data_IF_573819121185
#
_entry.id   IF_573819121185
#
_cell.length_a   1.000
_cell.length_b   1.000
_cell.length_c   1.000
_cell.angle_alpha   90.00
_cell.angle_beta   90.00
_cell.angle_gamma   90.00
#
_symmetry.space_group_name_H-M   'P 1'
#
loop_
_entity.id
_entity.type
_entity.pdbx_description
1 polymer ?
#
# COMPACT_ATOMS: atom_id res chain seq x y z
N UNK A 1 10.25 33.73 5.58
CA UNK A 1 10.57 32.13 5.61
C UNK A 1 9.29 31.17 5.57
N UNK A 2 8.61 30.73 4.44
CA UNK A 2 8.13 29.19 4.45
C UNK A 2 8.00 28.26 5.14
N UNK A 3 7.76 28.18 6.13
CA UNK A 3 7.87 26.69 7.43
C UNK A 3 7.39 25.98 6.75
N UNK A 4 8.13 24.43 6.32
CA UNK A 4 7.72 23.68 5.89
C UNK A 4 6.99 22.54 6.75
N UNK A 5 6.59 23.14 8.30
CA UNK A 5 5.48 22.52 9.25
C UNK A 5 4.00 22.57 7.96
N UNK A 6 3.75 24.01 7.20
CA UNK A 6 3.02 24.23 6.62
C UNK A 6 2.32 23.51 5.46
N UNK A 7 3.21 22.08 5.10
CA UNK A 7 3.33 20.74 3.99
C UNK A 7 2.61 19.82 4.40
N UNK A 8 3.20 19.56 5.86
CA UNK A 8 2.82 18.17 6.44
C UNK A 8 1.37 17.63 6.48
N UNK A 9 1.17 16.29 5.83
CA UNK A 9 -0.68 16.45 6.54
C UNK A 9 -0.78 15.89 7.39
N UNK A 10 -1.95 16.27 8.17
CA UNK A 10 -2.21 16.00 9.28
C UNK A 10 -2.36 14.29 9.98
N UNK A 11 -2.44 14.15 10.55
CA UNK A 11 -2.23 12.54 11.36
C UNK A 11 -3.68 11.62 10.88
N UNK A 12 -4.78 12.95 11.23
CA UNK A 12 -6.35 12.39 10.86
C UNK A 12 -6.39 11.87 9.40
N UNK A 13 -5.53 12.99 8.20
CA UNK A 13 -5.58 12.44 6.91
C UNK A 13 -4.52 11.92 6.56
N UNK A 14 -3.32 11.13 7.31
CA UNK A 14 -2.75 10.59 6.93
C UNK A 14 -3.25 8.35 7.35
N UNK A 15 -4.00 8.72 8.64
CA UNK A 15 -4.29 7.35 8.46
C UNK A 15 -4.92 6.68 7.49
N UNK A 16 -6.44 7.28 7.11
CA UNK A 16 -7.00 6.83 6.34
C UNK A 16 -6.68 6.31 4.92
N UNK A 17 -5.40 7.32 4.37
CA UNK A 17 -4.80 6.76 3.33
C UNK A 17 -3.83 5.81 3.75
N UNK A 18 -3.15 5.59 4.83
CA UNK A 18 -2.45 4.56 5.47
C UNK A 18 -3.53 3.62 5.26
N UNK A 19 -4.63 3.60 5.86
CA UNK A 19 -5.31 2.14 6.13
C UNK A 19 -5.52 1.64 4.69
N UNK A 20 -5.94 1.93 4.02
CA UNK A 20 -5.64 2.08 1.78
C UNK A 20 -5.14 0.62 2.03
N UNK A 21 -3.75 1.92 1.92
CA UNK A 21 -2.52 0.78 1.65
C UNK A 21 -2.08 -0.29 2.16
N UNK A 22 -2.33 -0.52 3.44
CA UNK A 22 -2.94 -1.97 4.31
C UNK A 22 -3.67 -2.60 3.42
N UNK A 23 -4.85 -2.27 3.52
CA UNK A 23 -5.96 -3.17 3.10
C UNK A 23 -5.51 -3.95 1.78
N UNK A 24 -5.53 -2.96 0.89
CA UNK A 24 -4.72 -3.26 -0.41
C UNK A 24 -3.73 -4.28 -0.82
N UNK A 25 -2.76 -3.89 0.20
CA UNK A 25 -1.25 -5.18 0.49
C UNK A 25 -1.70 -6.80 1.31
N UNK A 26 -2.26 -6.20 2.28
CA UNK A 26 -2.58 -7.33 3.21
C UNK A 26 -3.65 -8.41 2.51
N UNK A 27 -4.79 -7.85 1.70
CA UNK A 27 -5.58 -8.44 1.27
C UNK A 27 -4.73 -9.38 0.05
N UNK A 28 -3.98 -8.56 -0.45
CA UNK A 28 -3.17 -9.01 -2.32
C UNK A 28 -2.42 -10.21 -1.80
N UNK A 29 -1.31 -10.14 -0.29
CA UNK A 29 -0.83 -11.17 -0.12
C UNK A 29 -1.11 -12.13 0.75
N UNK A 30 -2.50 -11.88 1.47
CA UNK A 30 -3.31 -13.12 1.90
C UNK A 30 -4.05 -13.97 0.46
N UNK A 31 -4.72 -12.95 -0.03
CA UNK A 31 -4.88 -14.01 -1.37
C UNK A 31 -4.01 -15.47 -1.85
N UNK A 32 -2.80 -14.47 -2.16
CA UNK A 32 -1.32 -15.66 -2.59
C UNK A 32 -0.92 -16.89 -1.26
N UNK A 33 -1.09 -16.17 -0.35
CA UNK A 33 -0.68 -16.95 1.03
C UNK A 33 -1.76 -18.13 0.80
N UNK A 34 -3.14 -17.58 0.80
CA UNK A 34 -4.42 -18.71 0.64
C UNK A 34 -4.25 -19.76 -0.47
N UNK A 35 -3.77 -19.26 -1.16
CA UNK A 35 -3.45 -20.17 -2.69
C UNK A 35 -2.44 -20.95 -2.62
N UNK A 36 -1.60 -21.01 -2.29
CA UNK A 36 -0.41 -21.73 -1.53
C UNK A 36 -0.92 -22.70 -0.47
N UNK A 37 -1.58 -21.80 0.67
CA UNK A 37 -1.60 -22.76 1.86
C UNK A 37 -2.26 -24.57 1.37
N UNK A 38 -2.96 -24.37 0.39
CA UNK A 38 -3.43 -26.33 0.42
C UNK A 38 -2.07 -26.96 0.30
N UNK A 39 -1.11 -26.67 -0.31
CA UNK A 39 -0.16 -27.48 -1.02
C UNK A 39 0.88 -27.49 0.22
N UNK A 40 1.03 -26.30 1.35
CA UNK A 40 1.69 -26.52 2.30
C UNK A 40 0.99 -27.38 3.24
N UNK A 41 -0.09 -27.71 3.62
CA UNK A 41 -0.28 -28.39 4.33
C UNK A 41 0.07 -30.25 4.15
N UNK A 42 0.23 -30.47 3.08
CA UNK A 42 1.13 -31.38 2.17
C UNK A 42 2.51 -31.65 2.75
N UNK A 43 3.52 -31.00 2.62
CA UNK A 43 4.45 -30.81 2.68
C UNK A 43 5.60 -29.47 3.66
N UNK A 44 4.45 -28.82 4.73
CA UNK A 44 5.30 -27.82 5.41
C UNK A 44 4.78 -28.69 6.98
N UNK A 45 5.35 -28.00 7.73
CA UNK A 45 4.77 -28.32 9.14
C UNK A 45 4.04 -27.08 9.67
N UNK A 46 3.17 -26.78 10.90
CA UNK A 46 2.26 -25.95 11.26
C UNK A 46 3.07 -25.12 11.67
N UNK A 47 4.40 -25.25 12.08
CA UNK A 47 5.27 -24.26 12.94
C UNK A 47 5.68 -23.03 11.36
N UNK A 48 6.58 -23.98 10.14
CA UNK A 48 7.03 -23.76 8.88
C UNK A 48 5.85 -22.40 8.56
N UNK A 49 4.76 -22.88 8.64
CA UNK A 49 3.72 -22.54 8.05
C UNK A 49 3.44 -21.01 9.20
N UNK A 50 3.32 -20.95 10.21
CA UNK A 50 3.02 -20.19 11.22
C UNK A 50 4.43 -19.05 10.77
N UNK A 51 5.22 -19.28 10.55
CA UNK A 51 6.69 -18.57 10.25
C UNK A 51 6.23 -17.97 8.84
N UNK A 52 5.77 -18.57 8.26
CA UNK A 52 5.97 -17.60 6.76
C UNK A 52 4.58 -17.13 6.41
N UNK A 53 3.81 -17.09 7.89
CA UNK A 53 2.87 -15.46 7.93
C UNK A 53 3.36 -15.06 8.39
N UNK A 54 4.37 -15.12 9.47
CA UNK A 54 4.64 -13.72 10.15
C UNK A 54 5.86 -13.37 9.05
N UNK A 55 6.83 -13.71 8.23
CA UNK A 55 7.60 -12.91 7.48
C UNK A 55 6.11 -12.35 6.82
N UNK A 56 5.35 -13.07 6.05
CA UNK A 56 4.41 -12.10 5.37
C UNK A 56 3.45 -10.72 6.39
N UNK A 57 3.51 -10.83 7.06
CA UNK A 57 2.98 -9.82 7.23
C UNK A 57 4.04 -8.90 8.02
N UNK A 58 5.46 -9.19 8.32
CA UNK A 58 6.40 -8.12 8.57
C UNK A 58 6.92 -7.33 6.97
N UNK A 59 6.75 -8.09 5.78
CA UNK A 59 6.74 -7.38 4.35
C UNK A 59 5.98 -6.91 4.29
N UNK A 60 4.65 -6.76 4.80
CA UNK A 60 2.94 -6.02 3.67
C UNK A 60 3.48 -4.69 5.00
N UNK A 61 3.39 -5.20 6.57
CA UNK A 61 4.03 -4.13 7.30
C UNK A 61 5.14 -2.74 6.89
N UNK A 62 6.56 -3.51 6.27
CA UNK A 62 7.07 -2.52 5.59
C UNK A 62 6.65 -2.17 4.12
N UNK A 63 5.53 -2.94 3.49
CA UNK A 63 5.46 -1.76 2.29
C UNK A 63 4.37 -1.14 1.85
N UNK A 64 3.32 -1.42 3.22
CA UNK A 64 2.28 -0.35 3.29
C UNK A 64 3.08 0.50 3.65
N UNK A 65 4.02 0.97 4.81
CA UNK A 65 4.79 1.84 5.23
C UNK A 65 5.53 2.72 4.46
N UNK A 66 6.15 2.24 3.10
CA UNK A 66 6.94 2.45 1.88
C UNK A 66 5.69 3.27 0.83
N UNK A 67 4.51 2.55 0.74
CA UNK A 67 3.50 3.45 0.11
C UNK A 67 2.79 4.43 0.57
N UNK A 68 2.87 4.66 1.89
CA UNK A 68 2.36 5.57 2.25
C UNK A 68 3.80 6.84 2.06
N UNK A 69 5.02 7.11 1.60
CA UNK A 69 6.00 7.46 1.54
C UNK A 69 5.57 8.32 0.32
N UNK A 70 4.80 7.70 -0.73
CA UNK A 70 4.49 8.29 -2.11
C UNK A 70 3.64 9.72 -1.84
N UNK A 71 2.24 9.46 -1.20
CA UNK A 71 1.54 10.48 -1.39
C UNK A 71 2.13 12.04 -0.44
N UNK A 72 2.75 11.17 1.14
CA UNK A 72 3.28 11.96 1.56
C UNK A 72 4.18 12.89 1.02
N UNK A 73 5.35 12.09 0.46
CA UNK A 73 6.41 13.08 -0.50
C UNK A 73 5.83 13.65 -1.42
N UNK A 74 4.78 13.39 -2.36
CA UNK A 74 3.81 13.98 -3.26
C UNK A 74 3.47 15.50 -2.37
N UNK A 75 3.24 15.62 -1.60
CA UNK A 75 2.31 16.62 -0.67
C UNK A 75 3.61 17.62 -0.21
N UNK A 76 5.03 17.17 0.34
CA UNK A 76 6.05 18.14 0.08
C UNK A 76 6.74 18.71 -0.67
N UNK A 77 6.77 18.21 -2.26
CA UNK A 77 7.70 18.57 -3.39
C UNK A 77 6.26 19.30 -3.85
N UNK A 78 5.23 19.04 -3.77
CA UNK A 78 3.79 19.75 -4.85
C UNK A 78 3.44 21.00 -3.94
N UNK A 79 2.92 21.74 -4.83
CA UNK A 79 2.34 23.18 -3.96
C UNK A 79 0.96 22.94 -2.96
N UNK A 80 1.23 23.11 -1.85
CA UNK A 80 -0.24 23.07 -1.36
C UNK A 80 -1.49 23.16 -1.23
N UNK A 81 -1.91 24.03 -2.08
CA UNK A 81 -3.23 24.24 -2.82
C UNK A 81 -3.53 22.90 -3.60
N UNK A 82 -2.57 22.43 -4.03
CA UNK A 82 -3.16 21.01 -5.27
C UNK A 82 -3.12 19.58 -4.65
N UNK A 83 -2.21 19.11 -3.78
CA UNK A 83 -2.15 18.32 -3.42
C UNK A 83 -2.60 18.04 -1.51
N UNK A 84 -1.90 19.37 -1.06
CA UNK A 84 -2.61 18.88 0.72
C UNK A 84 -4.18 19.51 0.93
N UNK A 85 -4.42 20.14 0.27
CA UNK A 85 -6.36 20.33 0.40
C UNK A 85 -6.68 19.11 0.03
N UNK A 86 -6.89 18.49 -0.55
CA UNK A 86 -7.28 16.73 -0.60
C UNK A 86 -6.76 15.95 -0.39
N UNK A 87 -5.60 15.92 0.46
CA UNK A 87 -4.78 14.95 0.94
C UNK A 87 -5.09 13.17 0.82
N UNK A 88 -6.84 13.16 1.89
CA UNK A 88 -7.33 12.05 1.57
C UNK A 88 -7.82 11.22 0.69
N UNK A 89 -8.40 12.00 -0.08
CA UNK A 89 -8.78 11.42 -1.15
C UNK A 89 -7.90 11.60 -2.58
N UNK A 90 -6.79 12.49 -2.81
CA UNK A 90 -5.83 12.24 -3.35
C UNK A 90 -4.64 11.09 -3.36
N UNK A 91 -4.44 11.09 -2.30
CA UNK A 91 -3.65 10.06 -1.40
C UNK A 91 -4.45 8.64 -1.63
N UNK A 92 -5.38 8.51 -1.65
CA UNK A 92 -6.46 7.17 -1.51
C UNK A 92 -6.02 6.81 -2.82
N UNK A 93 -6.34 7.55 -4.05
CA UNK A 93 -6.28 7.29 -5.62
C UNK A 93 -5.38 6.66 -5.96
N UNK A 94 -4.25 7.88 -5.54
CA UNK A 94 -2.57 7.18 -5.98
C UNK A 94 -2.27 6.28 -5.49
N UNK A 95 -2.86 5.61 -4.15
CA UNK A 95 -2.64 4.13 -3.67
C UNK A 95 -3.58 3.12 -4.25
N UNK A 96 -4.28 3.64 -4.70
CA UNK A 96 -4.98 3.04 -5.45
C UNK A 96 -4.61 2.19 -6.41
N UNK A 97 -4.49 3.00 -7.47
CA UNK A 97 -4.48 3.34 -8.75
C UNK A 97 -2.82 2.51 -8.97
N UNK A 98 -1.57 3.10 -7.82
CA UNK A 98 -0.11 2.97 -7.89
C UNK A 98 -0.51 1.54 -7.61
N UNK A 99 -0.47 0.85 -6.34
CA UNK A 99 -0.79 -0.55 -5.87
C UNK A 99 -1.37 -1.02 -7.42
N UNK A 100 -2.68 -1.10 -7.82
CA UNK A 100 -3.11 -1.90 -8.71
C UNK A 100 -2.62 -1.80 -10.17
N UNK A 101 -1.61 -0.57 -10.39
CA UNK A 101 -0.68 -0.87 -11.23
C UNK A 101 1.13 -1.85 -11.10
N UNK A 102 1.19 -1.60 -9.60
CA UNK A 102 1.92 -2.76 -9.36
C UNK A 102 1.70 -4.39 -9.11
N UNK A 103 0.24 -4.62 -8.73
CA UNK A 103 -0.53 -5.79 -8.55
C UNK A 103 -0.53 -6.28 -10.07
N UNK A 104 -0.85 -5.59 -11.18
CA UNK A 104 -0.94 -5.90 -12.27
C UNK A 104 0.79 -6.15 -13.04
N UNK A 105 2.03 -5.73 -12.85
CA UNK A 105 3.13 -5.82 -12.77
C UNK A 105 3.66 -6.96 -12.29
N UNK A 106 3.14 -7.06 -11.07
CA UNK A 106 3.76 -8.31 -10.67
C UNK A 106 2.90 -9.82 -10.91
N UNK A 107 1.63 -9.50 -11.65
CA UNK A 107 1.13 -10.45 -12.53
C UNK A 107 1.68 -11.23 -14.05
N UNK A 108 2.10 -9.74 -14.34
CA UNK A 108 2.90 -9.87 -15.88
C UNK A 108 4.42 -10.81 -15.30
N UNK A 109 4.89 -10.30 -14.40
CA UNK A 109 6.20 -11.29 -13.97
C UNK A 109 5.91 -12.74 -13.85
N UNK A 110 4.98 -13.06 -13.32
CA UNK A 110 4.13 -14.53 -12.90
C UNK A 110 3.71 -15.17 -14.42
N UNK A 111 3.02 -14.64 -14.98
CA UNK A 111 2.52 -14.90 -16.16
C UNK A 111 3.92 -15.00 -17.60
N UNK A 112 5.33 -14.48 -17.66
CA UNK A 112 6.35 -14.51 -18.35
C UNK A 112 7.41 -15.03 -17.66
N UNK A 113 8.23 -15.72 -18.70
CA UNK A 113 9.10 -16.83 -17.82
C UNK A 113 10.37 -15.53 -18.02
N UNK A 114 10.37 -14.81 -18.40
CA UNK A 114 11.42 -13.85 -19.07
C UNK A 114 10.65 -12.29 -18.08
N UNK A 115 11.44 -11.52 -16.91
CA UNK A 115 11.50 -10.17 -17.06
C UNK A 115 10.93 -9.27 -17.88
N UNK A 116 9.45 -8.57 -17.84
CA UNK A 116 9.16 -7.97 -18.57
C UNK A 116 9.72 -6.60 -18.91
N UNK A 117 10.79 -6.35 -19.27
CA UNK A 117 11.43 -5.16 -19.07
C UNK A 117 11.00 -3.98 -19.94
N UNK A 118 10.41 -4.35 -21.06
CA UNK A 118 9.56 -3.39 -21.69
C UNK A 118 8.43 -2.69 -21.08
N UNK A 119 8.03 -3.23 -19.67
CA UNK A 119 6.93 -2.95 -19.24
C UNK A 119 7.74 -1.95 -18.01
N UNK A 120 8.48 -2.63 -17.25
CA UNK A 120 9.99 -1.96 -16.45
C UNK A 120 10.41 -0.14 -16.89
N UNK A 121 10.82 -0.44 -18.41
CA UNK A 121 11.15 0.76 -19.10
C UNK A 121 9.99 1.39 -19.22
N UNK A 122 9.05 1.54 -19.32
CA UNK A 122 8.15 2.48 -19.53
C UNK A 122 7.07 2.46 -18.40
N UNK A 123 7.41 2.11 -17.02
CA UNK A 123 6.63 2.07 -15.95
C UNK A 123 7.18 4.25 -15.05
N UNK A 124 7.87 4.36 -15.33
CA UNK A 124 8.15 5.95 -15.53
C UNK A 124 7.07 6.97 -16.49
N UNK A 125 6.86 6.35 -17.36
CA UNK A 125 5.88 6.80 -18.23
C UNK A 125 4.31 7.11 -17.42
N UNK A 126 4.01 5.35 -17.69
CA UNK A 126 2.66 4.93 -16.99
C UNK A 126 2.63 6.03 -15.38
N UNK A 127 3.70 6.45 -14.91
CA UNK A 127 3.38 7.19 -13.51
C UNK A 127 2.75 8.51 -13.82
N UNK A 128 2.59 9.36 -15.12
CA UNK A 128 2.75 10.33 -15.57
C UNK A 128 0.72 10.13 -15.50
N UNK A 129 0.31 9.34 -16.25
CA UNK A 129 -1.13 8.98 -16.25
C UNK A 129 -1.95 8.82 -15.21
N UNK A 130 -0.87 7.82 -14.67
CA UNK A 130 -2.01 8.17 -12.59
C UNK A 130 -1.46 8.98 -12.40
N UNK A 131 -0.47 9.86 -12.28
CA UNK A 131 -0.84 11.06 -11.66
C UNK A 131 -1.96 12.26 -12.61
N UNK A 132 -1.96 12.25 -13.58
CA UNK A 132 -3.12 13.21 -14.67
C UNK A 132 -4.74 12.53 -13.77
N UNK A 133 -4.96 10.88 -13.71
CA UNK A 133 -5.91 10.48 -13.55
C UNK A 133 -6.35 11.07 -11.66
N UNK A 134 -5.19 11.07 -10.89
CA UNK A 134 -5.47 11.82 -9.59
C UNK A 134 -5.91 12.55 -9.31
N UNK A 135 -5.31 13.92 -10.33
CA UNK A 135 -5.36 15.16 -10.53
C UNK A 135 -7.20 15.35 -11.12
N UNK A 136 -7.36 14.66 -12.15
CA UNK A 136 -8.33 14.59 -12.75
C UNK A 136 -9.60 14.30 -11.92
N UNK A 137 -9.73 12.91 -11.41
CA UNK A 137 -10.44 12.08 -10.62
C UNK A 137 -10.99 12.78 -9.23
N UNK A 138 -10.06 13.65 -8.77
CA UNK A 138 -10.64 14.37 -7.45
C UNK A 138 -11.49 15.56 -7.95
N UNK A 139 -11.47 16.14 -9.46
CA UNK A 139 -12.90 17.10 -9.67
C UNK A 139 -14.39 16.61 -9.41
N UNK A 140 -14.17 14.93 -9.36
CA UNK A 140 -15.40 14.54 -9.25
C UNK A 140 -16.11 14.08 -7.93
N UNK A 141 -16.81 14.97 -7.41
CA UNK A 141 -17.20 15.22 -6.15
C UNK A 141 -17.62 13.94 -5.60
N UNK A 142 -18.71 13.11 -6.36
CA UNK A 142 -19.08 11.92 -5.85
C UNK A 142 -18.09 11.04 -5.67
N UNK A 143 -17.51 10.57 -6.09
CA UNK A 143 -15.53 9.77 -5.94
C UNK A 143 -15.07 10.57 -4.80
N UNK A 144 -14.92 11.70 -4.18
CA UNK A 144 -13.99 11.93 -3.46
C UNK A 144 -14.95 11.70 -2.26
N UNK A 145 -16.57 11.59 -2.13
CA UNK A 145 -16.78 11.38 -1.07
C UNK A 145 -16.64 9.81 -0.84
N UNK A 146 -17.02 9.21 -1.77
CA UNK A 146 -16.89 7.64 -1.53
C UNK A 146 -15.77 6.87 -1.11
N UNK A 147 -14.46 7.60 -1.69
CA UNK A 147 -13.47 7.97 -1.44
C UNK A 147 -12.98 8.15 -0.05
N UNK A 148 -13.29 9.15 0.84
CA UNK A 148 -13.72 9.47 2.10
C UNK A 148 -13.58 8.99 2.82
N UNK A 149 -15.13 8.29 2.56
CA UNK A 149 -16.15 7.46 3.35
C UNK A 149 -15.69 5.71 3.53
N UNK A 150 -15.05 5.51 2.55
CA UNK A 150 -14.28 4.25 2.62
C UNK A 150 -13.42 4.49 3.47
N UNK A 151 -12.37 5.65 3.21
CA UNK A 151 -10.88 5.94 4.34
C UNK A 151 -11.22 5.73 5.71
N UNK A 152 -12.35 6.19 5.78
CA UNK A 152 -12.98 6.22 7.43
C UNK A 152 -13.55 4.62 7.80
N UNK A 153 -14.00 3.99 7.16
CA UNK A 153 -14.26 2.31 7.44
C UNK A 153 -12.80 1.45 7.46
N UNK A 154 -11.99 1.77 6.80
CA UNK A 154 -10.75 1.43 6.43
C UNK A 154 -9.62 1.34 7.34
N UNK A 155 -9.75 2.58 8.13
CA UNK A 155 -9.31 2.39 9.21
C UNK A 155 -9.51 1.61 10.28
N UNK A 156 -10.50 1.10 10.34
CA UNK A 156 -10.45 -0.28 11.45
C UNK A 156 -9.63 -1.24 11.15
N UNK A 157 -9.28 -1.40 9.87
CA UNK A 157 -8.47 -2.64 9.85
C UNK A 157 -6.90 -2.21 10.38
N UNK A 158 -6.47 -0.91 10.78
CA UNK A 158 -5.63 -0.86 11.14
C UNK A 158 -5.00 -1.33 12.71
N UNK A 159 -6.22 -1.19 13.41
CA UNK A 159 -6.56 -1.94 14.28
C UNK A 159 -6.22 -2.95 14.57
N UNK A 160 -6.53 -3.58 13.70
CA UNK A 160 -5.74 -5.23 13.21
C UNK A 160 -4.65 -5.64 13.25
N UNK A 161 -4.30 -5.11 11.98
CA UNK A 161 -3.12 -5.32 10.79
C UNK A 161 -1.89 -5.19 12.02
N UNK A 162 -1.82 -3.75 12.48
CA UNK A 162 -0.52 -3.09 13.31
C UNK A 162 -0.63 -4.08 14.42
N UNK A 163 -1.21 -4.52 15.44
CA UNK A 163 -0.51 -5.22 16.35
C UNK A 163 -0.45 -6.40 16.01
N UNK A 164 -0.77 -6.93 14.64
CA UNK A 164 -0.83 -8.71 14.29
C UNK A 164 1.37 -8.60 13.52
N UNK A 165 1.30 -7.20 13.03
CA UNK A 165 2.51 -6.79 12.11
C UNK A 165 3.29 -6.72 13.23
N UNK A 166 3.18 -5.98 14.51
CA UNK A 166 4.20 -5.68 14.92
C UNK A 166 4.55 -7.55 16.04
N UNK A 167 3.41 -8.04 16.37
CA UNK A 167 3.95 -9.40 16.57
C UNK A 167 4.57 -10.18 15.57
N UNK A 168 4.07 -10.11 14.30
CA UNK A 168 4.97 -10.91 13.49
C UNK A 168 6.20 -10.30 13.30
N UNK A 169 6.58 -9.00 13.51
CA UNK A 169 7.81 -8.61 13.30
C UNK A 169 8.54 -8.52 13.86
N UNK A 170 8.25 -9.21 15.65
CA UNK A 170 8.94 -9.70 16.66
C UNK A 170 8.97 -11.05 16.45
N UNK A 171 8.23 -11.89 16.13
CA UNK A 171 8.79 -13.11 15.52
C UNK A 171 10.07 -13.39 14.81
N UNK A 172 9.99 -12.52 13.48
CA UNK A 172 10.97 -12.73 12.81
C UNK A 172 12.25 -12.14 13.75
N UNK A 173 12.13 -10.88 14.15
CA UNK A 173 13.37 -10.63 14.83
C UNK A 173 14.06 -11.68 15.73
N UNK A 174 13.50 -12.20 16.81
CA UNK A 174 13.78 -13.33 17.69
C UNK A 174 14.24 -14.29 16.71
N UNK A 175 13.57 -15.06 15.54
CA UNK A 175 14.12 -16.18 14.63
C UNK A 175 15.67 -15.78 14.13
N UNK A 176 15.99 -14.42 13.57
CA UNK A 176 17.00 -13.89 12.61
C UNK A 176 17.98 -13.76 14.09
N UNK A 177 17.81 -13.39 14.68
CA UNK A 177 18.94 -12.91 16.27
C UNK A 177 19.56 -14.38 16.86
N UNK A 178 18.50 -14.88 17.33
CA UNK A 178 18.82 -16.09 17.95
C UNK A 178 18.55 -17.52 17.21
#
# INVERSE_FOLDING_TARGET
MNSLSGKFPARNQIAPVYATAVVIIYAWSLIHFFWRFPSWLYFATTGEIAVTLAYLFTVNFIESGLAILAPVGLSVILPRRWFRNRFVTRGMLLVILGLGYLAYFDWQIQADAAFPYALAKWTPLIALPILALVFLLDKIKWLGRILEELGDRLTIFLYIFVPLSALSLLTVLVRNLF
#
